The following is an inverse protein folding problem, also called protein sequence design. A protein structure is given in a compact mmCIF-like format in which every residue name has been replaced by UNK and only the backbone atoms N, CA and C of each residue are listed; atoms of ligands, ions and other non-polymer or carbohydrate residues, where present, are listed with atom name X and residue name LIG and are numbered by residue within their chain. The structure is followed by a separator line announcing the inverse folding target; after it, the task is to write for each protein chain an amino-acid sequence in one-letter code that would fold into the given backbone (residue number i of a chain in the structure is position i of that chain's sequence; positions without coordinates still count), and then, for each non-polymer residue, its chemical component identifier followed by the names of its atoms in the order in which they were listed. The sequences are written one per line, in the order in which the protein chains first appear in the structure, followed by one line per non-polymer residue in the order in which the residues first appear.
data_IF_043475363052
#
_entry.id   IF_043475363052
#
_cell.length_a   1.000
_cell.length_b   1.000
_cell.length_c   1.000
_cell.angle_alpha   90.00
_cell.angle_beta   90.00
_cell.angle_gamma   90.00
#
_symmetry.space_group_name_H-M   'P 1'
#
loop_
_entity.id
_entity.type
_entity.pdbx_description
1 polymer ?
#
# COMPACT_ATOMS: atom_id res chain seq x y z
N UNK A 1 -25.25 -12.85 19.44
CA UNK A 1 -25.54 -11.70 18.81
C UNK A 1 -26.23 -12.61 17.48
N UNK A 2 -27.74 -11.32 17.26
CA UNK A 2 -28.18 -11.68 15.80
C UNK A 2 -27.66 -10.93 14.89
N UNK A 3 -27.41 -10.97 14.10
CA UNK A 3 -27.40 -9.68 13.01
C UNK A 3 -28.37 -9.18 12.24
N UNK A 4 -28.37 -8.21 11.58
CA UNK A 4 -29.66 -7.62 10.93
C UNK A 4 -29.42 -7.83 9.81
N UNK A 5 -30.83 -8.17 8.70
CA UNK A 5 -31.39 -8.72 7.48
C UNK A 5 -30.28 -8.00 6.51
N UNK A 6 -30.24 -6.86 6.64
CA UNK A 6 -29.74 -6.21 5.53
C UNK A 6 -28.37 -5.14 6.21
N UNK A 7 -26.79 -5.74 5.33
CA UNK A 7 -26.15 -5.07 5.73
C UNK A 7 -25.48 -3.90 5.21
N UNK A 8 -25.88 -2.61 5.19
CA UNK A 8 -25.91 -1.07 5.07
C UNK A 8 -25.53 -0.16 6.13
N UNK A 9 -24.18 0.61 5.55
CA UNK A 9 -23.37 1.18 6.30
C UNK A 9 -23.43 2.58 5.51
N UNK A 10 -24.04 3.96 6.20
CA UNK A 10 -23.76 5.25 5.16
C UNK A 10 -22.49 5.33 6.51
N UNK A 11 -21.78 6.51 6.00
CA UNK A 11 -20.28 7.06 6.52
C UNK A 11 -20.61 8.73 5.74
N UNK A 12 -20.62 9.52 6.57
CA UNK A 12 -19.49 10.94 6.57
C UNK A 12 -18.40 10.78 6.15
N UNK A 13 -17.97 11.16 4.73
CA UNK A 13 -16.90 11.43 4.17
C UNK A 13 -15.75 12.59 4.68
N UNK A 14 -16.80 13.51 5.39
CA UNK A 14 -16.08 15.24 5.77
C UNK A 14 -15.57 15.80 4.29
N UNK A 15 -15.53 15.11 3.66
CA UNK A 15 -14.97 16.36 2.12
C UNK A 15 -15.23 15.54 1.20
N UNK A 16 -14.66 16.04 0.20
CA UNK A 16 -15.01 15.45 -1.12
C UNK A 16 -13.34 14.81 -1.79
N UNK A 17 -12.98 13.81 -1.82
CA UNK A 17 -11.90 13.05 -2.21
C UNK A 17 -11.02 13.71 -3.34
N UNK A 18 -9.64 14.60 -2.96
CA UNK A 18 -8.81 14.91 -4.10
C UNK A 18 -8.66 13.58 -4.93
N UNK A 19 -8.28 12.58 -4.92
CA UNK A 19 -8.39 11.24 -6.07
C UNK A 19 -8.66 10.26 -5.09
N UNK A 20 -8.99 9.30 -5.94
CA UNK A 20 -9.21 8.04 -5.49
C UNK A 20 -8.31 7.10 -5.94
N UNK A 21 -6.66 7.57 -6.72
CA UNK A 21 -5.31 7.13 -6.61
C UNK A 21 -4.61 7.08 -5.44
N UNK A 22 -4.54 5.77 -4.94
CA UNK A 22 -3.28 6.35 -3.89
C UNK A 22 -1.73 6.79 -3.74
N UNK A 23 -1.62 6.90 -4.92
CA UNK A 23 -0.15 7.89 -4.80
C UNK A 23 -0.83 9.17 -5.22
N UNK A 24 -2.14 9.58 -5.19
CA UNK A 24 -2.31 11.06 -5.54
C UNK A 24 -3.29 12.06 -4.28
N UNK A 25 -3.07 11.36 -2.92
CA UNK A 25 -3.97 11.50 -2.17
C UNK A 25 -2.76 11.94 -0.57
N UNK A 26 -3.42 12.55 0.07
CA UNK A 26 -2.68 12.94 1.49
C UNK A 26 -3.65 13.14 2.34
N UNK A 27 -4.89 13.21 2.38
CA UNK A 27 -5.75 13.48 3.36
C UNK A 27 -6.66 12.08 3.86
N UNK A 28 -7.23 12.22 5.23
CA UNK A 28 -8.25 11.58 5.88
C UNK A 28 -9.05 10.98 5.00
N UNK A 29 -9.69 11.65 4.90
CA UNK A 29 -11.17 11.25 3.61
C UNK A 29 -10.49 10.67 2.62
N UNK A 30 -9.66 10.40 1.69
CA UNK A 30 -9.29 9.60 1.19
C UNK A 30 -8.39 8.46 1.28
N UNK A 31 -8.06 8.34 2.55
CA UNK A 31 -7.22 7.12 3.20
C UNK A 31 -8.10 6.56 4.10
N UNK A 32 -9.58 7.22 3.93
CA UNK A 32 -10.90 6.53 4.29
C UNK A 32 -11.32 5.08 3.02
N UNK A 33 -11.52 5.69 2.17
CA UNK A 33 -12.06 5.46 1.12
C UNK A 33 -10.75 4.41 0.76
N UNK A 34 -9.85 4.66 0.04
CA UNK A 34 -8.29 4.20 -0.50
C UNK A 34 -8.44 2.60 0.41
N UNK A 35 -8.72 2.68 2.04
CA UNK A 35 -8.77 1.42 2.94
C UNK A 35 -10.15 0.50 2.45
N UNK A 36 -10.77 0.96 2.09
CA UNK A 36 -11.96 0.03 1.58
C UNK A 36 -11.73 -0.38 -0.05
N UNK A 37 -11.07 0.32 -0.88
CA UNK A 37 -10.81 -0.53 -2.20
C UNK A 37 -9.59 -0.94 -2.34
N UNK A 38 -8.38 -0.61 -1.36
CA UNK A 38 -6.95 -1.14 -1.98
C UNK A 38 -6.52 -1.76 -0.16
N UNK A 39 -6.04 -2.87 -0.83
CA UNK A 39 -5.27 -3.39 0.63
C UNK A 39 -3.94 -4.06 0.20
N UNK A 40 -3.23 -3.52 1.14
CA UNK A 40 -1.57 -3.57 1.26
C UNK A 40 -1.20 -5.01 1.60
N UNK A 41 0.19 -4.92 1.89
CA UNK A 41 0.82 -6.22 2.86
C UNK A 41 0.55 -6.91 3.90
N UNK A 42 0.40 -5.44 4.87
CA UNK A 42 -0.54 -6.05 6.09
C UNK A 42 -1.61 -5.03 6.38
N UNK A 43 -2.65 -5.16 7.27
CA UNK A 43 -3.75 -4.30 7.70
C UNK A 43 -3.78 -3.79 8.84
N UNK A 44 -4.52 -2.79 9.75
CA UNK A 44 -4.28 -2.85 11.26
C UNK A 44 -5.57 -3.26 11.69
N UNK A 45 -5.40 -4.18 12.75
CA UNK A 45 -6.38 -5.09 14.02
C UNK A 45 -7.42 -3.53 14.35
N UNK A 46 -9.05 -3.58 14.25
CA UNK A 46 -9.93 -3.16 14.96
C UNK A 46 -9.75 -2.84 15.68
N UNK A 47 -9.34 -4.00 17.22
CA UNK A 47 -9.43 -4.03 18.33
C UNK A 47 -8.34 -2.60 18.91
N UNK A 48 -7.07 -2.90 18.65
CA UNK A 48 -6.16 -2.18 19.09
C UNK A 48 -5.03 -1.64 18.70
N UNK A 49 -5.15 -1.63 16.92
CA UNK A 49 -4.36 -1.17 16.07
C UNK A 49 -2.81 -1.67 15.68
N UNK A 50 -2.30 -2.85 16.31
CA UNK A 50 -1.49 -3.69 15.86
C UNK A 50 -1.69 -3.93 14.48
N UNK A 51 -0.28 -3.86 13.54
CA UNK A 51 -0.18 -4.46 12.39
C UNK A 51 -0.50 -6.13 12.49
N UNK A 52 -1.72 -6.50 11.36
CA UNK A 52 -1.96 -7.77 11.18
C UNK A 52 -1.88 -8.03 9.66
N UNK A 53 -1.89 -9.58 9.44
CA UNK A 53 -1.77 -10.08 7.94
C UNK A 53 -3.03 -9.21 6.83
N UNK A 54 -2.18 -8.75 5.98
CA UNK A 54 -3.30 -8.44 4.54
C UNK A 54 -2.82 -9.80 3.40
N UNK A 55 -2.50 -8.60 2.18
CA UNK A 55 -2.43 -9.51 0.70
C UNK A 55 -0.73 -10.26 1.23
N UNK A 56 -0.05 -9.78 2.52
CA UNK A 56 1.03 -10.57 2.99
C UNK A 56 0.47 -11.74 4.11
N UNK A 57 0.40 -13.46 3.88
CA UNK A 57 0.00 -14.03 5.03
C UNK A 57 1.22 -13.83 6.10
N UNK A 58 2.64 -13.83 5.51
CA UNK A 58 3.44 -13.91 6.88
C UNK A 58 4.74 -12.99 6.55
N UNK A 59 5.70 -12.76 6.65
CA UNK A 59 7.07 -11.87 6.67
C UNK A 59 8.05 -12.35 7.86
N UNK A 60 9.27 -11.92 7.45
CA UNK A 60 10.48 -12.29 8.25
C UNK A 60 11.36 -11.05 7.80
N UNK A 61 12.64 -11.18 8.52
CA UNK A 61 13.45 -10.29 8.56
C UNK A 61 14.54 -10.44 8.86
N UNK A 62 15.75 -10.00 7.72
CA UNK A 62 17.05 -10.44 8.50
C UNK A 62 17.64 -9.18 8.86
N UNK A 63 18.19 -8.79 9.70
CA UNK A 63 18.97 -7.94 10.40
C UNK A 63 17.84 -6.47 10.38
N UNK A 64 16.69 -6.39 10.63
CA UNK A 64 15.99 -5.19 10.20
C UNK A 64 16.02 -4.88 8.98
N UNK A 65 16.47 -5.22 7.69
CA UNK A 65 17.44 -4.32 6.70
C UNK A 65 16.58 -5.09 5.46
N UNK A 66 16.63 -6.20 5.36
CA UNK A 66 15.69 -6.80 4.45
C UNK A 66 14.51 -7.77 4.98
N UNK A 67 13.72 -7.00 4.54
CA UNK A 67 11.81 -7.77 4.87
C UNK A 67 11.21 -8.80 3.16
N UNK A 68 10.90 -9.69 3.94
CA UNK A 68 10.39 -10.82 3.00
C UNK A 68 9.49 -10.80 3.39
N UNK A 69 8.17 -10.72 2.54
CA UNK A 69 6.80 -10.74 2.82
C UNK A 69 6.04 -12.00 1.75
N UNK A 70 5.48 -12.82 2.24
CA UNK A 70 4.68 -14.45 1.72
C UNK A 70 3.58 -13.98 1.47
N UNK A 71 3.28 -13.36 -0.18
CA UNK A 71 1.89 -13.51 -0.37
C UNK A 71 0.77 -14.59 -0.45
N UNK A 72 -0.24 -13.94 0.28
CA UNK A 72 -1.68 -15.31 -0.02
C UNK A 72 -1.51 -15.78 -1.03
N UNK A 73 -1.62 -17.10 -1.79
CA UNK A 73 -2.11 -17.32 -3.15
C UNK A 73 -3.06 -17.20 -3.91
N UNK A 74 -4.60 -16.92 -2.97
CA UNK A 74 -6.06 -16.92 -3.08
C UNK A 74 -6.07 -15.30 -3.86
N UNK A 75 -5.45 -14.09 -3.42
CA UNK A 75 -5.29 -12.58 -3.81
C UNK A 75 -5.60 -12.74 -5.24
N UNK A 76 -6.52 -11.49 -5.05
CA UNK A 76 -7.11 -11.27 -6.38
C UNK A 76 -7.22 -9.53 -6.77
N UNK A 77 -7.14 -9.51 -7.42
CA UNK A 77 -8.22 -8.18 -8.25
C UNK A 77 -9.31 -8.45 -8.01
N UNK A 78 -10.41 -7.22 -8.21
CA UNK A 78 -11.91 -7.54 -8.35
C UNK A 78 -12.61 -7.40 -9.52
N UNK A 79 -11.17 -7.40 -10.50
CA UNK A 79 -11.25 -8.12 -12.25
C UNK A 79 -11.19 -9.62 -12.12
N UNK A 80 -10.69 -10.33 -11.15
CA UNK A 80 -10.10 -11.56 -10.90
C UNK A 80 -8.43 -12.32 -11.10
N UNK A 81 -8.39 -11.10 -11.83
CA UNK A 81 -6.58 -11.25 -11.91
C UNK A 81 -6.00 -11.77 -10.81
N UNK A 82 -4.77 -12.68 -10.23
CA UNK A 82 -4.30 -12.62 -9.60
C UNK A 82 -3.46 -11.40 -9.06
N UNK A 83 -3.58 -11.33 -7.41
CA UNK A 83 -2.13 -9.73 -6.88
C UNK A 83 -1.15 -10.65 -6.92
N UNK A 84 0.21 -10.22 -6.91
CA UNK A 84 1.65 -10.62 -7.29
C UNK A 84 2.48 -9.93 -6.82
N UNK A 85 3.78 -10.16 -6.25
CA UNK A 85 4.73 -9.73 -5.89
C UNK A 85 5.08 -8.28 -7.18
N UNK A 86 4.77 -8.75 -8.35
CA UNK A 86 5.39 -7.53 -9.60
C UNK A 86 3.92 -5.86 -9.12
N UNK A 87 2.77 -6.63 -8.84
CA UNK A 87 2.07 -5.51 -8.45
C UNK A 87 2.71 -4.32 -7.55
N UNK A 88 3.05 -5.09 -6.13
CA UNK A 88 3.88 -4.03 -5.19
C UNK A 88 5.04 -3.66 -5.94
N UNK A 89 6.20 -4.16 -6.38
CA UNK A 89 7.28 -3.38 -7.28
C UNK A 89 6.79 -2.43 -8.31
N UNK A 90 5.52 -2.73 -8.26
CA UNK A 90 5.32 -1.79 -9.86
C UNK A 90 4.97 -0.21 -8.91
N UNK A 91 3.80 -0.44 -7.75
CA UNK A 91 3.25 0.35 -7.03
C UNK A 91 4.37 1.45 -6.46
N UNK A 92 5.19 0.67 -5.29
CA UNK A 92 6.67 1.26 -4.67
C UNK A 92 7.15 2.14 -5.96
N UNK A 93 7.32 1.57 -7.16
CA UNK A 93 8.54 1.78 -8.31
C UNK A 93 7.32 3.51 -8.88
N UNK A 94 6.28 3.33 -8.74
CA UNK A 94 5.21 4.50 -8.97
C UNK A 94 5.07 5.41 -7.98
N UNK A 95 4.91 5.25 -6.97
CA UNK A 95 4.77 6.29 -5.36
C UNK A 95 6.37 7.32 -6.17
N UNK A 96 8.00 6.50 -5.84
CA UNK A 96 9.27 7.34 -5.86
C UNK A 96 9.42 8.16 -7.10
N UNK A 97 8.83 7.48 -8.27
CA UNK A 97 8.75 8.42 -9.38
C UNK A 97 8.24 9.43 -9.43
N UNK A 98 9.32 10.66 -9.75
CA UNK A 98 9.24 12.22 -9.66
C UNK A 98 8.42 12.47 -10.43
N UNK A 99 7.62 12.17 -12.00
CA UNK A 99 6.84 12.22 -12.90
C UNK A 99 5.48 11.69 -12.01
N UNK A 100 5.41 10.77 -11.33
CA UNK A 100 3.89 10.76 -10.20
C UNK A 100 3.77 11.85 -9.39
N UNK A 101 4.65 12.80 -9.09
CA UNK A 101 4.60 13.88 -7.99
C UNK A 101 3.50 13.09 -6.67
N UNK A 102 3.67 12.58 -6.67
CA UNK A 102 2.92 11.55 -5.25
C UNK A 102 3.12 13.36 -3.97
N UNK A 103 2.35 13.45 -3.05
CA UNK A 103 2.51 13.86 -2.21
C UNK A 103 3.19 13.04 -0.59
N UNK A 104 3.18 11.72 -1.24
CA UNK A 104 3.71 10.78 -0.28
C UNK A 104 5.35 9.92 -0.63
N UNK A 105 5.65 10.72 -1.53
CA UNK A 105 7.30 10.07 -2.49
C UNK A 105 8.11 10.22 -1.10
N UNK A 106 7.90 11.06 -0.03
CA UNK A 106 8.75 10.69 0.64
C UNK A 106 8.62 9.79 1.81
N UNK A 107 7.06 9.00 1.81
CA UNK A 107 7.14 7.74 2.64
C UNK A 107 8.38 6.68 2.57
N UNK A 108 8.85 6.12 1.43
CA UNK A 108 10.15 5.04 1.35
C UNK A 108 11.42 5.44 2.07
N UNK A 109 11.28 6.70 2.07
CA UNK A 109 12.91 7.34 3.01
C UNK A 109 12.57 7.36 4.43
N UNK A 110 11.24 7.16 4.83
CA UNK A 110 11.19 6.77 6.65
C UNK A 110 11.33 5.42 7.06
N UNK A 111 11.51 4.77 5.72
CA UNK A 111 11.60 3.17 5.75
C UNK A 111 12.99 2.88 5.28
N UNK A 112 13.66 3.96 4.90
CA UNK A 112 15.29 3.86 3.93
C UNK A 112 15.26 2.53 3.15
N UNK A 113 14.01 3.19 2.27
CA UNK A 113 14.26 2.07 1.23
C UNK A 113 15.76 2.27 0.62
N UNK A 114 16.56 1.67 -0.26
CA UNK A 114 17.57 1.17 -0.88
C UNK A 114 17.25 2.18 -2.43
N UNK A 115 17.68 2.91 -2.27
CA UNK A 115 18.13 4.84 -3.75
C UNK A 115 17.17 5.01 -3.29
N UNK A 116 15.98 5.14 -2.76
CA UNK A 116 15.28 6.02 -2.32
C UNK A 116 15.37 7.27 -2.68
N UNK A 117 16.24 8.08 -2.07
CA UNK A 117 16.45 9.66 -2.10
C UNK A 117 17.09 10.11 -3.56
N UNK A 118 17.82 9.22 -4.26
CA UNK A 118 18.85 9.31 -5.33
C UNK A 118 17.49 9.36 -6.43
N UNK A 119 16.18 8.58 -5.93
CA UNK A 119 14.91 8.03 -7.20
C UNK A 119 14.61 9.39 -7.17
N UNK A 120 13.85 9.80 -5.86
CA UNK A 120 12.78 11.32 -5.62
C UNK A 120 13.62 12.50 -6.41
N UNK A 121 15.39 12.78 -5.77
CA UNK A 121 16.18 13.34 -6.22
C UNK A 121 16.26 13.43 -8.65
N UNK A 122 15.40 12.31 -8.72
CA UNK A 122 15.89 12.16 -10.00
C UNK A 122 17.25 11.81 -10.53
N UNK A 123 17.99 11.28 -9.56
CA UNK A 123 19.66 10.90 -10.08
C UNK A 123 19.21 9.69 -10.48
N UNK A 124 18.56 8.56 -10.25
CA UNK A 124 18.40 7.08 -10.63
C UNK A 124 16.93 6.44 -10.78
N UNK A 125 17.14 6.14 -12.07
CA UNK A 125 15.47 5.28 -12.49
C UNK A 125 14.43 4.69 -11.14
N UNK A 126 13.64 4.25 -11.12
CA UNK A 126 12.36 4.27 -10.40
C UNK A 126 12.63 2.50 -10.25
N UNK A 127 12.96 1.82 -10.92
CA UNK A 127 13.21 0.47 -11.78
C UNK A 127 14.55 0.54 -10.68
N UNK A 128 15.26 1.11 -10.44
CA UNK A 128 16.47 0.83 -9.18
C UNK A 128 16.14 0.62 -7.39
N UNK A 129 14.77 0.93 -7.28
CA UNK A 129 14.42 1.23 -6.31
C UNK A 129 14.45 -0.17 -5.45
N UNK A 130 14.77 -0.18 -4.20
CA UNK A 130 15.55 -1.60 -2.88
C UNK A 130 14.23 -2.79 -2.85
N UNK A 131 13.21 -2.60 -3.82
CA UNK A 131 12.28 -3.95 -4.03
C UNK A 131 12.56 -4.16 -4.92
N UNK A 132 11.97 -5.70 -4.65
CA UNK A 132 12.17 -7.06 -5.83
C UNK A 132 10.92 -8.18 -5.52
N UNK A 133 10.80 -8.43 -6.34
CA UNK A 133 10.13 -10.30 -6.72
C UNK A 133 10.49 -11.30 -6.86
N UNK A 134 10.86 -12.87 -6.25
CA UNK A 134 11.28 -13.72 -6.37
C UNK A 134 10.19 -14.79 -6.73
#
# INVERSE_FOLDING_TARGET
MQLAEKQTLVRNSGAEPQSLDPNKIEGVPEANISRDLFEGLLNTSPKDGHPIPGVAESWDNKDFKVWTFHLRKDAKWSNGEPVTAQDFVYSWQRLVDPKTASPYASYPQYGHIVNVDEIIDGKKAPSELGVKSH
#
